data_IF_155099693067
#
_entry.id   IF_155099693067
#
_cell.length_a   1.000
_cell.length_b   1.000
_cell.length_c   1.000
_cell.angle_alpha   90.00
_cell.angle_beta   90.00
_cell.angle_gamma   90.00
#
_symmetry.space_group_name_H-M   'P 1'
#
loop_
_entity.id
_entity.type
_entity.pdbx_description
1 polymer ?
#
# COMPACT_ATOMS: atom_id res chain seq x y z
N UNK A 1 17.64 -29.94 -6.18
CA UNK A 1 18.61 -29.37 -6.48
C UNK A 1 18.26 -28.09 -6.71
N UNK A 2 17.04 -27.43 -7.51
CA UNK A 2 16.79 -26.03 -7.50
C UNK A 2 16.44 -25.25 -6.36
N UNK A 3 15.87 -26.12 -5.75
CA UNK A 3 14.97 -24.92 -4.24
C UNK A 3 16.63 -24.55 -3.53
N UNK A 4 17.64 -25.53 -3.37
CA UNK A 4 18.72 -25.30 -2.59
C UNK A 4 19.48 -24.09 -2.78
N UNK A 5 19.80 -24.05 -4.31
CA UNK A 5 20.15 -23.02 -5.21
C UNK A 5 19.43 -21.78 -5.35
N UNK A 6 18.25 -21.51 -5.25
CA UNK A 6 17.17 -20.37 -5.05
C UNK A 6 17.35 -19.52 -3.87
N UNK A 7 17.35 -20.68 -2.54
CA UNK A 7 18.12 -20.66 -1.15
C UNK A 7 19.19 -20.29 -1.21
N UNK A 8 20.30 -20.32 -1.67
CA UNK A 8 21.80 -19.69 -1.85
C UNK A 8 22.17 -18.60 -2.51
N UNK A 9 21.46 -18.45 -3.18
CA UNK A 9 21.31 -17.28 -4.02
C UNK A 9 20.56 -16.32 -2.97
N UNK A 10 19.75 -16.59 -2.38
CA UNK A 10 18.93 -15.37 -1.44
C UNK A 10 19.84 -15.01 -0.27
N UNK A 11 20.34 -16.24 -0.33
CA UNK A 11 20.85 -15.87 1.37
C UNK A 11 21.97 -14.99 1.34
N UNK A 12 23.25 -14.95 -0.24
CA UNK A 12 24.15 -14.44 -0.66
C UNK A 12 23.61 -12.75 -1.16
N UNK A 13 22.76 -12.97 -1.72
CA UNK A 13 22.11 -11.10 -1.52
C UNK A 13 21.68 -10.52 -0.06
N UNK A 14 20.79 -11.16 1.22
CA UNK A 14 20.94 -11.04 1.94
C UNK A 14 22.43 -10.53 2.67
N UNK A 15 22.94 -11.36 2.83
CA UNK A 15 24.62 -11.36 3.40
C UNK A 15 25.21 -9.55 2.99
N UNK A 16 25.06 -9.68 1.33
CA UNK A 16 25.60 -8.48 0.46
C UNK A 16 24.72 -7.44 1.10
N UNK A 17 23.62 -7.24 1.10
CA UNK A 17 22.71 -5.91 1.38
C UNK A 17 23.30 -5.51 2.70
N UNK A 18 23.39 -6.57 3.72
CA UNK A 18 23.79 -6.67 5.49
C UNK A 18 25.11 -5.59 4.99
N UNK A 19 26.05 -6.35 4.60
CA UNK A 19 27.31 -5.43 3.97
C UNK A 19 26.98 -4.03 3.78
N UNK A 20 26.56 -3.86 2.64
CA UNK A 20 26.48 -2.38 1.98
C UNK A 20 25.80 -1.41 2.87
N UNK A 21 24.54 -1.89 3.93
CA UNK A 21 23.82 -1.10 4.30
C UNK A 21 24.93 -0.55 5.90
N UNK A 22 25.58 -1.69 6.05
CA UNK A 22 26.21 -0.84 7.33
C UNK A 22 27.50 0.17 6.48
N UNK A 23 27.79 -0.20 5.61
CA UNK A 23 29.03 0.74 4.91
C UNK A 23 28.06 2.14 4.44
N UNK A 24 26.89 2.04 3.82
CA UNK A 24 25.91 3.35 3.89
C UNK A 24 25.58 4.19 4.70
N UNK A 25 24.88 3.80 6.19
CA UNK A 25 25.34 3.64 7.63
C UNK A 25 26.13 4.59 7.90
N UNK A 26 26.99 4.59 7.60
CA UNK A 26 28.50 5.20 7.80
C UNK A 26 29.05 6.01 7.51
N UNK A 27 28.73 6.28 6.25
CA UNK A 27 28.87 7.06 4.57
C UNK A 27 27.91 8.40 4.56
N UNK A 28 26.65 7.64 4.50
CA UNK A 28 25.61 8.76 4.75
C UNK A 28 25.22 10.02 5.62
N UNK A 29 24.97 11.05 5.40
CA UNK A 29 23.95 11.76 6.26
C UNK A 29 22.97 11.25 6.99
N UNK A 30 22.32 11.55 8.40
CA UNK A 30 21.22 11.00 9.62
C UNK A 30 20.05 11.25 8.12
N UNK A 31 19.45 12.24 7.35
CA UNK A 31 18.64 12.58 6.31
C UNK A 31 18.63 11.44 5.43
N UNK A 32 19.78 10.82 5.19
CA UNK A 32 19.96 9.13 3.75
C UNK A 32 19.52 8.12 3.97
N UNK A 33 19.57 8.10 5.46
CA UNK A 33 19.60 6.68 6.42
C UNK A 33 18.50 6.06 5.59
N UNK A 34 17.08 6.31 5.47
CA UNK A 34 16.32 5.29 4.87
C UNK A 34 16.40 4.89 3.56
N UNK A 35 17.42 5.20 3.21
CA UNK A 35 18.03 4.76 1.86
C UNK A 35 18.73 3.47 1.50
N UNK A 36 19.25 3.13 2.75
CA UNK A 36 20.26 2.07 3.05
C UNK A 36 20.34 0.78 2.60
N UNK A 37 18.73 0.30 2.28
CA UNK A 37 18.55 -1.09 1.89
C UNK A 37 18.68 -0.84 0.31
N UNK A 38 18.68 -0.14 0.04
CA UNK A 38 18.48 0.02 -1.86
C UNK A 38 19.82 0.45 -2.32
N UNK A 39 20.85 1.09 -1.46
CA UNK A 39 21.93 1.44 -2.30
C UNK A 39 23.16 -0.21 -2.13
N UNK A 40 24.00 -0.70 -3.29
CA UNK A 40 24.07 -0.14 -4.83
C UNK A 40 23.20 -0.61 -5.50
N UNK A 41 22.45 -1.54 -5.10
CA UNK A 41 21.80 -2.41 -5.78
C UNK A 41 20.63 -2.21 -6.80
N UNK A 42 19.80 -1.20 -6.36
CA UNK A 42 18.80 -0.26 -7.12
C UNK A 42 19.25 0.88 -7.53
N UNK A 43 18.86 1.09 -8.78
CA UNK A 43 18.89 2.35 -9.28
C UNK A 43 17.70 2.94 -9.81
N UNK A 44 17.79 4.02 -9.97
CA UNK A 44 16.23 4.91 -10.39
C UNK A 44 16.32 5.83 -10.99
N UNK A 45 15.44 6.41 -12.25
CA UNK A 45 15.57 7.77 -12.46
C UNK A 45 14.38 8.58 -11.97
N UNK A 46 13.85 9.74 -12.52
CA UNK A 46 12.75 10.15 -11.92
C UNK A 46 12.17 11.09 -13.36
N UNK A 47 10.99 11.47 -13.37
CA UNK A 47 10.50 12.03 -14.52
C UNK A 47 10.45 13.27 -14.25
N UNK A 48 10.01 14.56 -14.82
CA UNK A 48 10.01 15.82 -14.37
C UNK A 48 9.12 15.99 -13.78
N UNK A 49 7.98 15.28 -13.40
CA UNK A 49 7.18 15.52 -11.78
C UNK A 49 7.98 14.56 -10.85
N UNK A 50 9.05 14.54 -10.78
CA UNK A 50 9.61 13.85 -9.46
C UNK A 50 9.41 12.43 -9.17
N UNK A 51 8.12 12.11 -10.07
CA UNK A 51 7.83 10.57 -10.18
C UNK A 51 8.90 9.56 -10.43
N UNK A 52 9.45 8.55 -9.44
CA UNK A 52 10.21 7.43 -10.35
C UNK A 52 9.62 7.01 -11.15
N UNK A 53 10.43 7.09 -12.65
CA UNK A 53 10.37 6.43 -13.97
C UNK A 53 10.79 5.04 -14.43
N UNK A 54 12.23 4.56 -13.98
CA UNK A 54 12.86 3.72 -14.32
C UNK A 54 13.13 2.88 -12.86
N UNK A 55 13.21 1.90 -12.63
CA UNK A 55 13.71 0.92 -11.56
C UNK A 55 14.87 -0.03 -11.97
N UNK A 56 16.03 -0.38 -11.86
CA UNK A 56 16.83 -1.61 -12.21
C UNK A 56 17.43 -2.21 -10.47
N UNK A 57 17.83 -3.20 -10.44
CA UNK A 57 17.91 -4.36 -9.51
C UNK A 57 19.11 -5.29 -10.32
N UNK A 58 20.15 -5.02 -9.42
CA UNK A 58 21.06 -5.78 -9.70
C UNK A 58 21.16 -5.67 -11.51
N UNK A 59 21.34 -4.50 -11.79
CA UNK A 59 21.60 -4.35 -13.27
C UNK A 59 20.76 -4.75 -14.24
N UNK A 60 19.74 -5.54 -13.76
CA UNK A 60 18.36 -5.65 -14.65
C UNK A 60 17.17 -4.73 -14.31
N UNK A 61 16.64 -4.66 -15.47
CA UNK A 61 15.36 -2.87 -15.68
C UNK A 61 14.45 -4.46 -14.73
N UNK A 62 13.23 -3.51 -14.24
CA UNK A 62 12.26 -3.82 -13.56
C UNK A 62 11.23 -3.10 -14.21
N UNK A 63 10.16 -3.71 -14.57
CA UNK A 63 8.79 -3.13 -15.44
C UNK A 63 8.03 -2.65 -14.25
N UNK A 64 7.91 -1.14 -14.84
CA UNK A 64 6.90 -0.25 -13.53
C UNK A 64 6.43 0.50 -14.99
N UNK A 65 5.03 0.96 -14.03
CA UNK A 65 3.99 1.40 -14.96
C UNK A 65 3.82 3.01 -14.93
N UNK A 66 2.71 3.44 -15.46
CA UNK A 66 2.35 5.19 -15.22
C UNK A 66 1.45 4.70 -14.46
N UNK A 67 0.72 5.95 -13.90
CA UNK A 67 -0.39 5.91 -12.99
C UNK A 67 -1.63 5.22 -14.25
N UNK A 68 -3.00 4.76 -13.64
CA UNK A 68 -3.78 4.36 -14.67
C UNK A 68 -4.44 5.79 -14.85
N UNK A 69 -5.64 5.40 -15.38
CA UNK A 69 -7.09 6.18 -15.76
C UNK A 69 -8.03 5.59 -15.03
N UNK A 70 -8.67 6.67 -14.40
CA UNK A 70 -10.35 6.16 -13.61
C UNK A 70 -10.61 5.27 -14.69
N UNK A 71 -11.72 4.54 -14.26
CA UNK A 71 -13.01 4.12 -14.42
C UNK A 71 -14.07 5.14 -14.42
N UNK A 72 -15.03 4.77 -15.04
CA UNK A 72 -16.17 5.49 -14.63
C UNK A 72 -16.88 4.80 -13.30
N UNK A 73 -16.69 3.42 -13.19
CA UNK A 73 -17.41 2.50 -12.06
C UNK A 73 -16.91 3.45 -10.62
N UNK A 74 -17.45 2.85 -9.62
CA UNK A 74 -17.48 3.51 -8.26
C UNK A 74 -16.31 1.89 -7.96
N UNK A 75 -15.57 2.62 -6.90
CA UNK A 75 -14.25 2.13 -6.54
C UNK A 75 -14.93 1.34 -5.03
N UNK A 76 -14.53 0.07 -4.83
CA UNK A 76 -14.59 -0.42 -3.76
C UNK A 76 -12.99 -1.13 -2.80
N UNK A 77 -12.82 -0.91 -1.99
CA UNK A 77 -11.39 -0.67 -1.60
C UNK A 77 -11.65 -1.68 -0.03
N UNK A 78 -11.14 -2.79 -0.47
CA UNK A 78 -11.62 -4.63 0.65
C UNK A 78 -10.24 -4.37 1.80
N UNK A 79 -10.75 -3.99 2.48
CA UNK A 79 -9.28 -4.02 4.20
C UNK A 79 -9.64 -5.09 4.53
N UNK A 80 -8.98 -5.76 5.54
CA UNK A 80 -8.61 -6.97 6.54
C UNK A 80 -9.28 -7.07 7.64
N UNK A 81 -10.62 -6.48 7.94
CA UNK A 81 -11.39 -6.74 8.66
C UNK A 81 -12.42 -7.83 8.65
N UNK A 82 -12.54 -8.58 10.05
CA UNK A 82 -13.55 -9.83 9.59
C UNK A 82 -14.76 -9.39 9.19
N UNK A 83 -15.11 -7.89 9.32
CA UNK A 83 -16.95 -8.01 8.72
C UNK A 83 -16.55 -8.31 7.31
N UNK A 84 -15.49 -8.06 6.40
CA UNK A 84 -15.98 -8.12 5.45
C UNK A 84 -16.86 -9.96 4.94
N UNK A 85 -16.58 -10.70 5.73
CA UNK A 85 -16.40 -12.01 5.29
C UNK A 85 -17.96 -11.87 5.74
N UNK A 86 -18.90 -10.94 6.19
CA UNK A 86 -20.34 -11.09 6.23
C UNK A 86 -21.26 -10.12 5.12
N UNK A 87 -20.00 -9.83 4.03
CA UNK A 87 -20.53 -9.64 2.54
C UNK A 87 -20.40 -10.39 1.90
N UNK A 88 -21.14 -10.92 0.93
CA UNK A 88 -21.54 -12.22 0.19
C UNK A 88 -20.77 -11.38 -1.98
N UNK A 89 -19.44 -12.83 -1.86
CA UNK A 89 -18.87 -12.22 -2.86
C UNK A 89 -19.19 -12.23 -4.42
N UNK A 90 -20.09 -12.25 -4.76
CA UNK A 90 -20.98 -12.07 -5.85
C UNK A 90 -21.39 -10.36 -5.98
N UNK A 91 -21.33 -9.81 -4.75
CA UNK A 91 -21.34 -8.13 -4.52
C UNK A 91 -20.51 -7.38 -4.56
N UNK A 92 -18.91 -8.14 -5.09
CA UNK A 92 -17.73 -7.49 -5.47
C UNK A 92 -17.78 -7.90 -7.09
N UNK A 93 -18.79 -7.30 -7.41
CA UNK A 93 -18.96 -7.32 -9.17
C UNK A 93 -17.77 -6.38 -9.89
N UNK A 94 -16.94 -7.08 -10.71
CA UNK A 94 -15.97 -6.38 -11.59
C UNK A 94 -16.63 -5.74 -13.02
N UNK A 95 -17.72 -5.90 -13.20
CA UNK A 95 -18.66 -5.65 -14.02
C UNK A 95 -19.54 -4.25 -13.27
N UNK A 96 -19.63 -3.78 -12.35
CA UNK A 96 -19.99 -2.77 -11.85
C UNK A 96 -18.96 -2.06 -10.69
N UNK A 97 -18.04 -2.62 -10.23
CA UNK A 97 -16.85 -1.89 -9.70
C UNK A 97 -15.80 -2.03 -9.93
N UNK A 98 -15.05 -1.15 -9.61
CA UNK A 98 -13.15 -1.19 -9.81
C UNK A 98 -13.06 -1.94 -8.40
N UNK A 99 -12.00 -2.76 -8.30
CA UNK A 99 -11.54 -3.45 -6.81
C UNK A 99 -10.24 -3.18 -6.65
N UNK A 100 -9.66 -2.40 -5.42
CA UNK A 100 -8.77 -2.41 -4.35
C UNK A 100 -8.47 -3.10 -3.58
N UNK A 101 -7.76 -4.00 -3.49
CA UNK A 101 -7.68 -4.77 -2.49
C UNK A 101 -6.27 -4.00 -1.67
N UNK A 102 -6.13 -4.51 -0.10
CA UNK A 102 -5.00 -3.90 0.75
C UNK A 102 -4.47 -5.28 1.43
N UNK A 103 -2.89 -5.39 1.51
CA UNK A 103 -2.40 -6.31 2.81
C UNK A 103 -3.50 -7.78 1.94
N UNK A 104 -3.78 -8.31 2.69
CA UNK A 104 -4.54 -10.10 2.80
C UNK A 104 -5.94 -10.02 2.31
N UNK A 105 -6.45 -8.87 2.03
CA UNK A 105 -7.85 -8.93 0.90
C UNK A 105 -7.51 -9.53 -0.31
N UNK A 106 -6.49 -9.81 -0.58
CA UNK A 106 -5.99 -10.62 -1.71
C UNK A 106 -6.45 -12.54 -1.99
N UNK A 107 -6.75 -12.34 -0.65
CA UNK A 107 -7.05 -14.08 -0.48
C UNK A 107 -8.66 -14.06 -0.96
N UNK A 108 -9.55 -12.80 -1.22
CA UNK A 108 -10.74 -12.86 -1.81
C UNK A 108 -10.43 -13.50 -3.43
N UNK A 109 -9.37 -13.78 -3.76
CA UNK A 109 -9.03 -13.38 -4.95
C UNK A 109 -9.79 -14.78 -6.43
N UNK A 110 -9.82 -15.57 -5.41
CA UNK A 110 -10.57 -16.83 -6.01
C UNK A 110 -12.21 -16.42 -6.42
N UNK A 111 -12.48 -15.90 -6.28
CA UNK A 111 -14.20 -15.28 -6.65
C UNK A 111 -14.00 -13.80 -6.52
N UNK A 112 -12.97 -13.18 -6.55
CA UNK A 112 -13.01 -11.50 -6.49
C UNK A 112 -12.11 -11.17 -7.67
N UNK A 113 -12.03 -10.60 -8.55
CA UNK A 113 -11.17 -9.64 -9.99
C UNK A 113 -10.94 -8.66 -9.32
N UNK A 114 -9.71 -8.41 -8.64
CA UNK A 114 -8.95 -7.61 -8.00
C UNK A 114 -8.66 -6.46 -9.19
N UNK A 115 -8.66 -5.16 -9.64
CA UNK A 115 -8.26 -3.90 -10.98
C UNK A 115 -6.88 -3.61 -9.76
N UNK A 116 -6.85 -3.53 -8.67
CA UNK A 116 -5.82 -2.58 -8.15
C UNK A 116 -5.44 -3.65 -6.52
N UNK A 117 -4.09 -3.24 -6.26
CA UNK A 117 -3.95 -4.08 -5.36
C UNK A 117 -2.49 -3.10 -4.53
N UNK A 118 -2.79 -2.78 -3.30
CA UNK A 118 -1.87 -2.14 -1.92
C UNK A 118 -1.35 -2.88 -1.55
N UNK A 119 0.55 -3.00 -1.42
CA UNK A 119 1.62 -3.33 -0.59
C UNK A 119 2.45 -2.10 0.10
N UNK A 120 1.84 -1.61 0.99
CA UNK A 120 3.35 -0.87 1.68
C UNK A 120 3.66 -1.13 2.98
N UNK A 121 3.23 -2.59 2.97
CA UNK A 121 3.68 -3.24 4.52
C UNK A 121 4.95 -3.83 4.00
N UNK A 122 5.99 -4.29 4.65
CA UNK A 122 7.07 -4.79 4.37
C UNK A 122 7.08 -6.36 5.42
N UNK A 123 6.62 -6.00 6.71
CA UNK A 123 6.32 -7.45 7.49
C UNK A 123 5.26 -8.49 6.69
N UNK A 124 3.95 -8.09 6.09
CA UNK A 124 2.92 -8.07 4.90
C UNK A 124 3.95 -9.21 3.89
N UNK A 125 4.59 -8.63 3.71
CA UNK A 125 5.58 -9.49 2.66
C UNK A 125 5.81 -10.60 3.09
N UNK A 126 7.09 -10.51 4.37
CA UNK A 126 7.85 -11.57 4.57
C UNK A 126 7.12 -12.96 5.46
N UNK A 127 5.57 -12.30 5.85
CA UNK A 127 4.76 -13.05 6.78
C UNK A 127 3.60 -13.83 5.71
N UNK A 128 3.39 -12.90 5.22
CA UNK A 128 2.20 -13.82 3.94
C UNK A 128 2.69 -14.15 2.42
N UNK A 129 3.97 -14.96 2.39
CA UNK A 129 4.32 -15.25 1.38
C UNK A 129 3.50 -15.76 0.04
N UNK A 130 2.20 -16.76 0.51
CA UNK A 130 1.27 -17.68 -0.25
C UNK A 130 0.59 -16.22 -1.05
N UNK A 131 -0.27 -15.31 -0.11
CA UNK A 131 -0.68 -14.37 -0.86
C UNK A 131 -0.45 -13.29 -1.68
N UNK A 132 1.32 -12.76 -1.24
CA UNK A 132 1.77 -12.05 -1.86
C UNK A 132 2.20 -12.92 -3.53
N UNK A 133 2.93 -14.13 -3.26
CA UNK A 133 3.24 -14.76 -4.74
C UNK A 133 1.76 -14.80 -5.61
N UNK A 134 0.42 -14.66 -4.81
CA UNK A 134 -1.12 -14.52 -6.08
C UNK A 134 -0.89 -13.55 -6.35
N UNK A 135 -0.42 -12.48 -5.43
CA UNK A 135 -1.04 -10.81 -5.61
C UNK A 135 0.15 -10.78 -7.29
N UNK A 136 1.83 -10.82 -6.96
CA UNK A 136 2.67 -10.75 -7.81
C UNK A 136 2.59 -11.68 -9.36
N UNK A 137 1.52 -12.79 -9.25
CA UNK A 137 1.74 -13.91 -10.78
C UNK A 137 0.16 -13.36 -11.19
N UNK A 138 -0.20 -12.08 -10.99
CA UNK A 138 -1.83 -11.96 -11.79
C UNK A 138 -1.23 -10.36 -12.87
N UNK A 139 -1.44 -10.92 -13.88
CA UNK A 139 -1.32 -10.47 -14.63
C UNK A 139 -1.59 -8.94 -15.54
N UNK A 140 -3.30 -8.99 -15.04
CA UNK A 140 -4.09 -8.40 -15.19
C UNK A 140 -4.35 -6.84 -13.90
N UNK A 141 -3.06 -7.48 -13.00
CA UNK A 141 -3.69 -6.61 -11.36
C UNK A 141 -2.46 -5.73 -11.31
N UNK A 142 -2.98 -4.76 -10.84
CA UNK A 142 -1.58 -2.67 -11.15
C UNK A 142 -1.43 -2.98 -9.44
N UNK A 143 -0.56 -3.44 -9.14
CA UNK A 143 0.18 -3.38 -8.21
C UNK A 143 0.55 -2.09 -7.57
N UNK A 144 -0.04 -1.41 -6.37
CA UNK A 144 0.80 -0.17 -5.72
C UNK A 144 1.59 -0.63 -4.69
N UNK A 145 3.21 -0.08 -5.02
CA UNK A 145 4.14 -0.37 -3.99
C UNK A 145 5.14 0.32 -3.15
N UNK A 146 6.10 0.41 -2.39
CA UNK A 146 6.79 1.20 -2.04
C UNK A 146 8.32 0.40 -2.78
N UNK A 147 9.51 1.85 -2.74
CA UNK A 147 10.70 0.93 -3.14
C UNK A 147 11.06 -0.31 -2.13
N UNK A 148 11.03 0.33 -0.86
CA UNK A 148 10.74 -1.09 0.19
C UNK A 148 10.74 -2.27 0.34
N UNK A 149 9.12 -2.39 0.15
CA UNK A 149 8.25 -3.68 0.01
C UNK A 149 8.82 -4.14 -1.27
N UNK A 150 8.91 -3.40 -2.86
CA UNK A 150 9.84 -3.50 -3.92
C UNK A 150 11.23 -4.52 -3.84
N UNK A 151 11.89 -4.02 -2.92
CA UNK A 151 12.78 -4.34 -2.81
C UNK A 151 12.68 -5.68 -2.03
N UNK A 152 11.79 -5.52 -1.12
CA UNK A 152 12.03 -7.03 -0.22
C UNK A 152 11.42 -8.01 -1.01
N UNK A 153 10.34 -7.76 -1.76
CA UNK A 153 9.60 -8.99 -3.06
C UNK A 153 10.87 -9.16 -4.01
N UNK A 154 11.47 -8.31 -4.52
CA UNK A 154 12.96 -9.00 -5.59
C UNK A 154 13.62 -9.76 -4.56
N UNK A 155 14.01 -9.37 -3.86
CA UNK A 155 14.83 -10.27 -2.46
C UNK A 155 14.54 -11.67 -1.94
N UNK A 156 13.48 -11.35 -1.98
CA UNK A 156 12.76 -12.88 -1.04
C UNK A 156 12.20 -13.59 -1.93
N UNK A 157 11.31 -13.55 -3.22
CA UNK A 157 10.86 -13.86 -4.35
C UNK A 157 11.34 -13.62 -5.47
N UNK A 158 12.29 -12.75 -5.65
CA UNK A 158 12.88 -12.54 -7.20
C UNK A 158 12.36 -11.89 -8.56
N UNK A 159 12.67 -11.42 -9.54
CA UNK A 159 12.07 -10.52 -9.96
C UNK A 159 11.06 -11.73 -10.98
N UNK A 160 11.33 -12.79 -11.11
CA UNK A 160 10.78 -13.44 -12.30
C UNK A 160 9.21 -14.34 -11.95
N UNK A 161 8.75 -13.73 -10.75
CA UNK A 161 7.60 -13.62 -10.00
C UNK A 161 6.64 -12.96 -10.08
N UNK A 162 7.18 -11.67 -10.65
CA UNK A 162 6.40 -9.78 -10.84
C UNK A 162 6.11 -10.31 -12.48
N UNK A 163 4.58 -10.82 -12.64
CA UNK A 163 3.72 -10.13 -13.87
C UNK A 163 3.17 -9.82 -13.47
N UNK A 164 2.43 -9.13 -12.69
CA UNK A 164 1.86 -8.05 -12.33
C UNK A 164 2.11 -6.52 -12.41
N UNK A 165 1.08 -5.81 -12.85
CA UNK A 165 2.12 -4.14 -13.39
C UNK A 165 2.21 -3.68 -11.87
N UNK A 166 3.48 -2.80 -11.86
CA UNK A 166 4.01 -2.43 -10.75
C UNK A 166 3.96 -0.81 -10.63
N UNK A 167 3.55 -0.10 -10.29
CA UNK A 167 3.28 0.97 -9.91
C UNK A 167 4.35 2.08 -8.65
N UNK A 168 5.35 2.21 -8.54
CA UNK A 168 5.68 2.55 -7.39
C UNK A 168 5.31 4.07 -6.65
N UNK A 169 5.00 4.73 -5.57
CA UNK A 169 4.75 5.32 -4.91
C UNK A 169 5.75 5.35 -3.60
N UNK A 170 5.77 6.57 -2.90
CA UNK A 170 7.14 6.98 -2.01
C UNK A 170 6.26 7.73 -0.73
N UNK A 171 6.34 7.39 0.09
CA UNK A 171 6.17 7.93 1.41
C UNK A 171 7.11 9.64 1.57
N UNK A 172 6.15 10.68 1.48
CA UNK A 172 6.27 11.88 0.68
C UNK A 172 7.47 12.67 1.74
N UNK A 173 7.43 12.30 2.96
CA UNK A 173 8.72 12.53 3.94
C UNK A 173 10.02 11.82 3.81
N UNK A 174 10.04 10.78 2.82
CA UNK A 174 11.37 10.13 2.99
C UNK A 174 11.31 9.84 1.44
N UNK A 175 11.52 10.31 0.24
CA UNK A 175 11.45 10.26 -1.16
C UNK A 175 13.12 9.07 -1.43
N UNK A 176 13.01 8.48 -2.32
CA UNK A 176 14.05 7.22 -2.13
C UNK A 176 15.60 8.31 -3.22
N UNK A 177 16.76 8.07 -2.66
CA UNK A 177 17.57 8.83 -2.57
C UNK A 177 17.63 10.70 -3.02
N UNK A 178 16.74 10.90 -2.32
CA UNK A 178 16.43 11.95 -1.89
C UNK A 178 16.84 12.43 -0.22
N UNK A 179 16.77 13.77 0.64
CA UNK A 179 16.89 13.63 1.74
C UNK A 179 15.66 13.37 2.07
N UNK A 180 15.72 13.11 3.53
CA UNK A 180 14.48 13.02 4.47
C UNK A 180 13.63 14.53 4.93
N UNK A 181 12.54 15.09 4.36
CA UNK A 181 11.50 15.61 4.61
C UNK A 181 11.26 16.49 5.75
N UNK A 182 11.24 17.27 6.59
CA UNK A 182 10.33 17.39 7.97
C UNK A 182 8.84 17.19 7.19
N UNK A 183 8.26 16.63 7.63
CA UNK A 183 6.57 16.22 6.93
C UNK A 183 5.64 17.31 7.46
N UNK A 184 5.88 18.48 7.97
CA UNK A 184 5.08 19.06 8.82
C UNK A 184 5.67 20.67 8.11
N UNK A 185 6.80 20.75 7.29
CA UNK A 185 7.33 22.04 6.85
C UNK A 185 7.15 21.98 5.58
N UNK A 186 6.47 20.53 4.88
CA UNK A 186 6.52 20.63 3.33
C UNK A 186 5.17 21.84 3.01
N UNK A 187 5.74 22.33 1.86
CA UNK A 187 4.63 23.74 1.34
C UNK A 187 4.31 23.27 0.09
N UNK A 188 2.92 22.55 -0.02
CA UNK A 188 2.43 22.48 -1.26
C UNK A 188 0.79 22.60 -1.10
N UNK A 189 0.25 22.64 -2.16
CA UNK A 189 -1.41 22.99 -2.04
C UNK A 189 -1.79 21.94 -2.51
N UNK A 190 -1.20 20.81 -2.92
CA UNK A 190 -1.37 19.29 -3.15
C UNK A 190 -1.24 18.71 -1.76
N UNK A 191 -0.92 19.16 -0.79
CA UNK A 191 -0.37 17.71 0.62
C UNK A 191 -0.98 19.26 1.44
N UNK A 192 -2.31 18.28 2.31
CA UNK A 192 -3.47 19.12 3.37
C UNK A 192 -2.50 18.60 4.35
N UNK A 193 -2.20 19.17 5.65
CA UNK A 193 -1.13 18.98 6.83
C UNK A 193 -2.37 20.11 7.71
N UNK A 194 -2.82 19.33 8.53
CA UNK A 194 -3.92 19.96 9.67
C UNK A 194 -3.77 18.29 10.68
N UNK A 195 -3.70 19.44 12.26
CA UNK A 195 -3.78 18.56 13.27
C UNK A 195 -2.80 17.42 13.56
N UNK A 196 -1.30 17.82 13.00
CA UNK A 196 -0.11 16.52 12.74
C UNK A 196 -0.58 15.44 12.20
N UNK A 197 -1.88 15.68 11.20
CA UNK A 197 -1.65 14.29 10.20
C UNK A 197 -1.63 15.13 8.81
N UNK A 198 -1.58 14.18 7.53
CA UNK A 198 -1.10 15.10 6.03
C UNK A 198 -1.96 13.67 5.28
N UNK A 199 -2.40 14.60 4.22
CA UNK A 199 -3.37 14.58 3.22
C UNK A 199 -2.86 14.49 1.56
N UNK A 200 -2.23 13.33 0.77
CA UNK A 200 -1.67 13.97 -0.35
C UNK A 200 -2.84 13.48 -1.48
N UNK A 201 -2.79 14.80 -2.54
CA UNK A 201 -3.73 15.21 -3.16
C UNK A 201 -3.19 14.37 -4.73
N UNK A 202 -1.40 14.36 -4.60
CA UNK A 202 -0.98 14.28 -5.47
C UNK A 202 0.43 13.26 -5.65
N UNK A 203 0.09 12.00 -5.57
CA UNK A 203 0.74 11.19 -5.61
C UNK A 203 2.32 11.03 -6.01
N UNK A 204 2.32 11.94 -7.49
CA UNK A 204 3.61 12.14 -7.76
C UNK A 204 4.79 12.69 -6.87
N UNK A 205 4.11 13.38 -5.91
CA UNK A 205 4.92 13.97 -4.39
C UNK A 205 5.00 12.86 -3.40
N UNK A 206 4.41 11.87 -3.67
CA UNK A 206 4.44 10.98 -2.31
C UNK A 206 3.11 11.22 -1.90
N UNK A 207 2.68 10.44 -0.62
CA UNK A 207 2.15 9.76 0.42
C UNK A 207 2.09 9.82 1.54
N UNK A 208 0.90 10.02 2.46
CA UNK A 208 1.04 9.84 3.87
C UNK A 208 0.85 8.53 4.04
N UNK A 209 1.00 7.67 4.91
CA UNK A 209 0.94 6.94 5.31
C UNK A 209 -0.42 6.59 6.33
N UNK A 210 -0.40 7.52 7.37
CA UNK A 210 -1.39 7.22 7.93
C UNK A 210 -1.71 6.28 8.95
N UNK A 211 -0.63 5.32 8.99
CA UNK A 211 -0.30 3.89 10.32
C UNK A 211 -0.77 3.32 9.75
N UNK A 212 -1.92 3.17 8.59
CA UNK A 212 -2.73 2.14 7.91
C UNK A 212 -2.70 1.89 6.35
N UNK A 213 -2.15 0.34 5.29
CA UNK A 213 -2.20 0.92 4.55
C UNK A 213 -4.06 0.89 3.44
N UNK A 214 -4.79 1.17 4.23
CA UNK A 214 -6.53 1.59 3.84
C UNK A 214 -6.86 3.05 3.93
N UNK A 215 -5.85 3.75 4.41
CA UNK A 215 -5.16 4.90 4.27
C UNK A 215 -4.77 5.67 3.08
N UNK A 216 -3.19 4.76 3.05
CA UNK A 216 -2.51 5.05 1.52
C UNK A 216 -3.41 4.83 0.38
N UNK A 217 -4.40 3.75 0.51
CA UNK A 217 -5.49 3.10 -0.69
C UNK A 217 -5.90 4.40 -0.71
N UNK A 218 -6.73 4.85 -0.34
CA UNK A 218 -7.91 6.22 -0.45
C UNK A 218 -6.86 7.42 -0.74
N UNK A 219 -5.93 7.73 -0.40
CA UNK A 219 -5.28 8.58 -1.28
C UNK A 219 -5.19 8.08 -2.46
N UNK A 220 -4.51 7.17 -2.78
CA UNK A 220 -4.62 6.50 -4.41
C UNK A 220 -5.77 6.74 -4.77
N UNK A 221 -7.32 6.19 -3.87
CA UNK A 221 -8.33 6.53 -5.01
C UNK A 221 -8.62 7.84 -4.99
N UNK A 222 -8.11 8.68 -4.12
CA UNK A 222 -8.69 10.58 -4.76
C UNK A 222 -7.83 10.79 -5.46
N UNK A 223 -6.27 10.49 -5.82
CA UNK A 223 -5.63 10.93 -6.68
C UNK A 223 -6.19 10.37 -7.85
N UNK A 224 -6.30 9.38 -8.03
CA UNK A 224 -6.53 8.38 -9.05
C UNK A 224 -7.64 8.98 -9.85
N UNK A 225 -9.04 9.93 -9.45
CA UNK A 225 -9.94 10.66 -9.21
C UNK A 225 -11.26 10.08 -8.84
N UNK A 226 -11.39 8.60 -8.23
CA UNK A 226 -12.77 8.24 -8.07
C UNK A 226 -13.72 8.71 -7.66
N UNK A 227 -15.37 9.40 -7.75
CA UNK A 227 -15.98 10.02 -7.13
C UNK A 227 -17.33 9.26 -6.03
N UNK A 228 -16.96 7.93 -6.17
CA UNK A 228 -17.81 6.90 -5.19
C UNK A 228 -16.84 5.77 -4.99
N UNK A 229 -16.48 5.71 -3.41
CA UNK A 229 -16.12 4.99 -2.94
C UNK A 229 -16.63 4.04 -1.67
N UNK A 230 -16.64 2.81 -1.67
CA UNK A 230 -16.96 2.22 -0.93
C UNK A 230 -15.98 1.29 0.05
N UNK A 231 -15.57 1.39 1.54
CA UNK A 231 -14.88 0.18 2.48
C UNK A 231 -15.60 -0.69 2.73
N UNK A 232 -14.67 -1.94 2.01
CA UNK A 232 -15.03 -3.09 2.77
C UNK A 232 -13.98 -3.68 4.01
N UNK A 233 -14.39 -4.13 5.06
CA UNK A 233 -13.27 -4.96 5.82
C UNK A 233 -12.82 -3.52 6.66
N UNK A 234 -13.11 -2.39 6.97
CA UNK A 234 -12.84 -1.29 7.70
C UNK A 234 -13.26 -1.06 8.86
N UNK A 235 -12.80 -1.88 9.63
CA UNK A 235 -13.42 -2.69 11.20
C UNK A 235 -12.36 -1.17 11.92
N UNK A 236 -11.34 -1.25 12.64
CA UNK A 236 -10.60 -0.81 13.33
C UNK A 236 -11.34 -1.25 15.00
N UNK A 237 -11.74 -1.86 14.92
CA UNK A 237 -12.27 -1.95 16.52
C UNK A 237 -12.11 -3.62 17.26
N UNK A 238 -11.05 -4.29 16.37
CA UNK A 238 -10.96 -5.47 16.90
C UNK A 238 -9.12 -6.09 16.72
N UNK A 239 -8.84 -5.30 17.23
CA UNK A 239 -7.22 -5.39 16.99
C UNK A 239 -6.66 -6.60 17.25
N UNK A 240 -7.55 -7.22 18.52
CA UNK A 240 -6.62 -9.00 19.61
C UNK A 240 -7.33 -9.93 18.90
N UNK A 241 -8.38 -9.84 17.96
CA UNK A 241 -8.92 -10.90 16.79
C UNK A 241 -8.38 -11.12 15.61
N UNK A 242 -8.01 -12.19 15.05
CA UNK A 242 -7.20 -12.42 14.02
C UNK A 242 -8.17 -11.62 12.57
N UNK A 243 -7.11 -11.08 11.50
CA UNK A 243 -7.84 -10.43 10.56
C UNK A 243 -8.37 -11.29 9.47
N UNK A 244 -9.52 -11.39 8.32
CA UNK A 244 -10.28 -12.70 7.92
C UNK A 244 -9.67 -13.50 7.10
N UNK A 245 -8.42 -13.11 7.21
CA UNK A 245 -7.57 -14.46 6.34
C UNK A 245 -6.41 -15.05 7.19
N UNK A 246 -7.07 -14.66 8.39
CA UNK A 246 -5.66 -15.34 9.65
C UNK A 246 -6.51 -15.92 10.51
N UNK A 247 -5.58 -17.11 10.84
CA UNK A 247 -5.94 -17.61 11.96
C UNK A 247 -6.11 -17.58 13.43
N UNK A 248 -6.03 -18.20 14.66
CA UNK A 248 -5.63 -17.85 16.43
C UNK A 248 -4.06 -17.99 16.21
N UNK A 249 -3.93 -19.27 14.97
CA UNK A 249 -2.20 -19.66 15.43
C UNK A 249 -1.25 -18.89 14.48
N UNK A 250 -2.00 -18.62 13.59
CA UNK A 250 -0.69 -17.69 12.80
C UNK A 250 -1.12 -16.38 12.91
N UNK A 251 -1.82 -15.37 13.68
CA UNK A 251 -2.46 -14.24 13.83
C UNK A 251 -1.12 -13.18 14.10
N UNK A 252 -0.91 -11.97 13.13
CA UNK A 252 0.08 -11.10 13.27
C UNK A 252 0.21 -9.92 14.45
N UNK A 253 0.86 -9.42 15.04
CA UNK A 253 0.47 -8.25 15.66
C UNK A 253 0.75 -7.37 14.88
N UNK A 254 -0.15 -6.24 15.88
CA UNK A 254 -0.45 -5.35 15.57
C UNK A 254 -0.23 -3.62 15.94
N UNK A 255 0.10 -2.46 15.64
CA UNK A 255 -0.05 -1.25 16.43
C UNK A 255 -0.66 -0.30 16.15
N UNK A 256 -2.09 -1.06 15.26
CA UNK A 256 -3.21 -0.53 14.54
C UNK A 256 -3.76 0.21 16.04
N UNK A 257 -3.83 -0.55 17.09
CA UNK A 257 -4.76 -0.23 18.24
C UNK A 257 -3.98 1.26 18.96
N UNK A 258 -2.99 1.33 19.18
CA UNK A 258 -1.74 2.07 20.02
C UNK A 258 -1.87 3.64 18.70
N UNK A 259 -2.42 3.35 17.65
CA UNK A 259 -2.18 4.62 16.69
C UNK A 259 -3.77 4.87 16.55
N UNK A 260 -4.49 4.57 17.00
CA UNK A 260 -6.27 4.75 16.15
C UNK A 260 -6.88 5.80 16.72
N UNK A 261 -6.42 6.31 17.64
CA UNK A 261 -7.33 7.61 18.00
C UNK A 261 -6.12 8.92 17.76
N UNK A 262 -4.93 8.82 17.87
CA UNK A 262 -3.94 9.84 18.11
C UNK A 262 -3.78 10.28 16.32
N UNK A 263 -4.07 8.80 15.92
CA UNK A 263 -3.24 9.10 14.21
C UNK A 263 -4.45 8.67 13.18
N UNK A 264 -4.50 7.24 13.32
CA UNK A 264 -6.00 6.74 12.30
C UNK A 264 -7.53 7.38 12.27
N UNK A 265 -7.80 8.02 12.87
CA UNK A 265 -9.00 8.47 13.03
C UNK A 265 -8.83 10.00 12.87
N UNK A 266 -8.04 10.33 13.33
CA UNK A 266 -7.27 12.03 12.81
C UNK A 266 -7.45 11.99 11.16
N UNK A 267 -6.40 10.85 10.47
CA UNK A 267 -6.30 10.89 8.97
C UNK A 267 -7.49 10.57 8.71
N UNK A 268 -8.48 9.72 8.86
CA UNK A 268 -9.64 9.66 8.03
C UNK A 268 -10.89 10.70 8.58
N UNK A 269 -10.54 11.51 9.22
CA UNK A 269 -11.53 12.58 9.65
C UNK A 269 -11.30 13.87 8.38
N UNK A 270 -9.49 13.86 8.32
CA UNK A 270 -9.27 14.62 6.92
C UNK A 270 -9.74 14.63 5.64
N UNK A 271 -9.39 13.01 5.60
CA UNK A 271 -9.57 12.36 4.29
C UNK A 271 -11.16 12.82 3.78
N UNK A 272 -12.03 12.61 4.78
CA UNK A 272 -13.52 13.28 4.67
C UNK A 272 -13.72 14.82 4.33
N UNK A 273 -13.46 15.51 5.24
CA UNK A 273 -13.21 16.84 4.73
C UNK A 273 -12.94 17.13 3.85
N UNK A 274 -11.86 16.58 3.24
CA UNK A 274 -10.97 16.76 1.91
C UNK A 274 -12.19 16.33 0.92
N UNK A 275 -12.42 15.31 1.19
CA UNK A 275 -13.92 14.13 -0.03
C UNK A 275 -15.08 15.21 0.10
N UNK A 276 -15.18 15.56 0.98
CA UNK A 276 -16.32 16.61 0.75
C UNK A 276 -16.33 17.82 -0.05
N UNK A 277 -14.83 18.57 0.19
CA UNK A 277 -14.46 19.64 -0.44
C UNK A 277 -14.13 19.09 -2.33
N UNK A 278 -14.16 18.11 -2.32
CA UNK A 278 -13.58 17.60 -3.90
C UNK A 278 -15.53 16.78 -4.20
N UNK A 279 -16.08 17.17 -3.64
CA UNK A 279 -17.17 16.47 -3.88
C UNK A 279 -17.33 14.89 -4.31
N UNK A 280 -16.53 14.25 -3.26
CA UNK A 280 -16.25 12.72 -3.35
C UNK A 280 -17.09 12.12 -2.52
N UNK A 281 -18.01 10.83 -2.39
CA UNK A 281 -18.61 10.21 -1.53
C UNK A 281 -18.37 9.01 -0.80
N UNK A 282 -17.89 8.70 0.54
CA UNK A 282 -17.20 7.76 0.53
C UNK A 282 -18.29 7.16 1.30
N UNK A 283 -17.93 5.90 1.49
CA UNK A 283 -19.15 5.07 2.36
C UNK A 283 -18.37 4.01 3.13
N UNK A 284 -18.56 3.31 4.65
CA UNK A 284 -18.01 2.05 5.03
C UNK A 284 -19.22 0.97 5.47
N UNK A 285 -18.85 0.04 4.52
CA UNK A 285 -20.03 -1.06 4.41
C UNK A 285 -19.54 -2.34 6.18
N UNK A 286 -18.29 -1.71 7.22
CA UNK A 286 -18.57 -2.37 8.52
C UNK A 286 -19.59 -1.57 9.50
N UNK A 287 -20.64 -1.85 8.84
CA UNK A 287 -21.88 -1.52 10.23
C UNK A 287 -21.03 -0.72 11.73
N UNK A 288 -20.39 -1.65 12.23
CA UNK A 288 -19.41 -1.38 13.59
C UNK A 288 -18.55 -0.74 13.54
N UNK A 289 -17.91 -0.34 12.77
CA UNK A 289 -16.67 0.16 12.69
C UNK A 289 -16.59 1.58 13.34
N UNK A 290 -15.14 1.80 13.95
CA UNK A 290 -14.46 3.01 15.14
C UNK A 290 -14.07 3.84 13.86
N UNK A 291 -14.37 3.93 13.00
CA UNK A 291 -14.15 4.93 11.61
C UNK A 291 -15.48 5.48 11.58
N UNK A 292 -16.06 6.77 11.88
CA UNK A 292 -17.18 7.68 12.18
C UNK A 292 -17.30 8.51 10.95
N UNK A 293 -16.18 8.70 10.64
CA UNK A 293 -16.45 9.87 9.15
C UNK A 293 -17.00 9.86 8.54
N UNK A 294 -17.81 8.48 8.19
CA UNK A 294 -17.99 7.88 6.46
C UNK A 294 -19.28 7.25 7.27
N UNK A 295 -20.08 7.80 6.28
CA UNK A 295 -21.83 7.02 6.40
C UNK A 295 -21.46 5.56 6.30
N UNK A 296 -22.27 5.08 6.80
CA UNK A 296 -21.94 3.54 7.13
C UNK A 296 -23.61 2.66 6.23
N UNK A 297 -23.42 2.10 5.41
CA UNK A 297 -24.30 1.53 4.42
C UNK A 297 -24.56 -0.54 4.85
N UNK A 298 -25.67 -0.26 4.27
CA UNK A 298 -25.79 -2.01 4.32
C UNK A 298 -25.34 -2.60 2.70
N UNK A 299 -24.73 -3.15 2.43
CA UNK A 299 -24.19 -3.50 1.40
C UNK A 299 -25.74 -3.76 0.64
N UNK A 300 -26.48 -4.39 0.53
CA UNK A 300 -27.86 -5.33 0.34
C UNK A 300 -28.54 -3.98 -0.22
N UNK A 301 -27.66 -2.92 0.14
CA UNK A 301 -29.17 -1.28 -0.35
C UNK A 301 -28.16 -0.76 -1.34
N UNK A 302 -27.10 -1.41 -2.45
CA UNK A 302 -26.52 -0.82 -2.92
C UNK A 302 -26.21 -1.39 -4.63
#
# INVERSE_FOLDING_TARGET
MFFKYKYLLKLGMLCKQNITKSIYRNVSSKKMKHNMNFWPHIKISRNINGKIDSVSFNKKNININEFPKKSEKPLIIIASGPSVSTIKTDFFDDTKFDIMGVNGSYELSPEVKFKYHVIIDRTFIINRKNIVLNILKDDELILFTTMDCLNDILIHYGYLELTCKVIIIENIDQPVYQEEKELFEIKSDEIIIQNSVAFSLNLNLGFYNGTTVAYSALQIALFLGYKKIYFAGLDMNNFSKPRFYETQNDQLDTKLNNNLHDFIIPCFNLAHEIAIKRGVKIYNLSKNSAINSFEKLDYREI
#
